data_IF_558053282060
#
_entry.id   IF_558053282060
#
_cell.length_a   1.000
_cell.length_b   1.000
_cell.length_c   1.000
_cell.angle_alpha   90.00
_cell.angle_beta   90.00
_cell.angle_gamma   90.00
#
_symmetry.space_group_name_H-M   'P 1'
#
loop_
_entity.id
_entity.type
_entity.pdbx_description
1 polymer ?
#
# COMPACT_ATOMS: atom_id res chain seq x y z
N UNK A 1 -14.87 -17.98 5.55
CA UNK A 1 -15.36 -17.04 6.84
C UNK A 1 -15.67 -15.60 6.06
N UNK A 2 -15.11 -14.99 5.57
CA UNK A 2 -15.42 -13.48 5.29
C UNK A 2 -16.54 -13.85 3.94
N UNK A 3 -15.89 -14.81 3.08
CA UNK A 3 -17.02 -15.12 1.74
C UNK A 3 -18.29 -16.49 2.47
N UNK A 4 -18.29 -16.70 3.21
CA UNK A 4 -19.23 -17.82 4.14
C UNK A 4 -20.08 -17.00 4.32
N UNK A 5 -19.88 -15.73 4.96
CA UNK A 5 -20.93 -14.39 5.88
C UNK A 5 -21.72 -13.78 4.20
N UNK A 6 -21.04 -14.01 3.15
CA UNK A 6 -21.53 -13.93 1.91
C UNK A 6 -22.95 -14.66 1.66
N UNK A 7 -23.27 -15.91 1.73
CA UNK A 7 -24.31 -16.72 1.60
C UNK A 7 -24.95 -16.18 2.35
N UNK A 8 -24.41 -16.00 3.64
CA UNK A 8 -25.94 -16.03 4.89
C UNK A 8 -26.36 -14.87 4.76
N UNK A 9 -26.07 -13.35 4.67
CA UNK A 9 -26.24 -12.11 4.15
C UNK A 9 -27.32 -12.19 2.21
N UNK A 10 -27.62 -13.40 1.83
CA UNK A 10 -28.03 -13.31 0.31
C UNK A 10 -29.61 -13.25 0.53
N UNK A 11 -29.68 -12.08 0.11
CA UNK A 11 -30.89 -11.18 0.05
C UNK A 11 -31.26 -9.50 0.85
N UNK A 12 -30.27 -9.27 1.33
CA UNK A 12 -30.14 -7.76 1.62
C UNK A 12 -28.56 -7.34 0.87
N UNK A 13 -28.89 -6.40 -0.33
CA UNK A 13 -28.20 -5.86 -1.32
C UNK A 13 -27.08 -5.14 -0.54
N UNK A 14 -27.43 -3.99 0.75
CA UNK A 14 -26.43 -3.05 1.32
C UNK A 14 -25.66 -4.03 2.16
N UNK A 15 -25.86 -4.89 2.44
CA UNK A 15 -25.05 -5.87 3.20
C UNK A 15 -23.93 -6.66 2.80
N UNK A 16 -24.12 -7.35 1.57
CA UNK A 16 -24.17 -8.00 0.78
C UNK A 16 -23.22 -7.07 0.14
N UNK A 17 -23.30 -6.18 -0.52
CA UNK A 17 -22.40 -4.94 -0.69
C UNK A 17 -21.18 -4.11 0.19
N UNK A 18 -21.09 -4.57 1.46
CA UNK A 18 -20.67 -4.13 2.24
C UNK A 18 -19.29 -5.17 2.69
N UNK A 19 -20.12 -6.60 2.87
CA UNK A 19 -19.19 -7.79 2.55
C UNK A 19 -18.15 -7.71 1.84
N UNK A 20 -18.78 -7.74 0.34
CA UNK A 20 -18.17 -7.93 -0.84
C UNK A 20 -16.92 -6.91 -0.71
N UNK A 21 -16.75 -5.64 -0.64
CA UNK A 21 -15.99 -4.84 -0.21
C UNK A 21 -14.79 -5.04 0.68
N UNK A 22 -15.15 -5.15 1.97
CA UNK A 22 -14.23 -5.72 2.83
C UNK A 22 -13.50 -7.15 2.45
N UNK A 23 -13.86 -8.16 1.83
CA UNK A 23 -13.54 -9.65 1.37
C UNK A 23 -12.43 -8.69 0.40
N UNK A 24 -12.98 -8.10 -0.33
CA UNK A 24 -11.19 -7.95 -1.57
C UNK A 24 -10.68 -7.26 -0.80
N UNK A 25 -10.81 -5.88 -0.12
CA UNK A 25 -9.77 -5.90 0.72
C UNK A 25 -8.94 -6.80 1.57
N UNK A 26 -9.52 -7.37 1.69
CA UNK A 26 -8.40 -8.67 2.46
C UNK A 26 -7.55 -9.32 1.23
N UNK A 27 -8.48 -9.89 0.45
CA UNK A 27 -7.50 -10.83 -0.72
C UNK A 27 -6.60 -9.70 -1.58
N UNK A 28 -6.93 -8.44 -1.43
CA UNK A 28 -5.75 -8.14 -1.93
C UNK A 28 -4.09 -7.85 -1.05
N UNK A 29 -4.65 -7.81 0.13
CA UNK A 29 -3.66 -7.73 1.38
C UNK A 29 -2.48 -8.79 0.79
N UNK A 30 -3.05 -9.88 0.73
CA UNK A 30 -2.44 -11.41 0.91
C UNK A 30 -1.64 -11.47 -0.04
N UNK A 31 -1.77 -11.51 -1.51
CA UNK A 31 -0.51 -11.61 -2.70
C UNK A 31 0.62 -10.07 -2.33
N UNK A 32 0.13 -8.94 -1.61
CA UNK A 32 1.34 -8.36 -1.82
C UNK A 32 1.98 -8.61 -0.74
N UNK A 33 1.64 -8.51 0.40
CA UNK A 33 2.71 -9.64 1.44
C UNK A 33 3.33 -10.59 0.79
N UNK A 34 3.03 -11.68 0.70
CA UNK A 34 3.23 -12.61 0.02
C UNK A 34 4.56 -12.09 -1.09
N UNK A 35 4.59 -11.49 -1.85
CA UNK A 35 5.69 -10.91 -3.13
C UNK A 35 6.47 -10.36 -1.92
N UNK A 36 6.27 -9.28 -1.25
CA UNK A 36 7.28 -8.73 -0.47
C UNK A 36 8.72 -9.82 0.19
N UNK A 37 7.88 -10.95 0.74
CA UNK A 37 8.38 -12.14 1.57
C UNK A 37 9.01 -12.56 0.42
N UNK A 38 9.26 -13.05 -0.56
CA UNK A 38 9.20 -14.44 -1.32
C UNK A 38 9.99 -13.20 -2.67
N UNK A 39 9.90 -12.32 -3.10
CA UNK A 39 10.78 -11.79 -4.37
C UNK A 39 11.89 -11.48 -4.49
N UNK A 40 12.93 -12.53 -4.65
CA UNK A 40 14.71 -12.11 -4.47
C UNK A 40 14.66 -11.10 -5.44
N UNK A 41 13.94 -10.52 -6.66
CA UNK A 41 14.16 -9.35 -7.54
C UNK A 41 14.13 -8.63 -6.68
N UNK A 42 12.85 -8.25 -5.99
CA UNK A 42 12.80 -7.24 -5.12
C UNK A 42 13.89 -6.91 -3.66
N UNK A 43 14.44 -8.35 -2.91
CA UNK A 43 15.71 -8.62 -2.15
C UNK A 43 16.99 -7.21 -2.76
N UNK A 44 16.95 -8.07 -4.34
CA UNK A 44 18.27 -7.86 -5.00
C UNK A 44 18.10 -5.85 -5.17
N UNK A 45 17.12 -5.78 -5.79
CA UNK A 45 16.67 -3.98 -5.95
C UNK A 45 16.96 -3.52 -4.83
N UNK A 46 16.65 -3.49 -3.45
CA UNK A 46 16.54 -2.61 -2.35
C UNK A 46 18.20 -3.15 -2.17
N UNK A 47 19.23 -4.17 -2.06
CA UNK A 47 20.32 -3.72 -2.16
C UNK A 47 20.97 -3.07 -2.87
N UNK A 48 20.79 -3.29 -4.10
CA UNK A 48 21.48 -1.89 -5.27
C UNK A 48 21.44 -1.00 -4.70
N UNK A 49 19.66 -0.48 -4.67
CA UNK A 49 19.52 1.12 -4.04
C UNK A 49 20.22 1.17 -2.70
N UNK A 50 20.23 0.17 -1.98
CA UNK A 50 20.85 0.70 -0.96
C UNK A 50 22.39 1.35 -0.27
N UNK A 51 23.16 0.13 -1.75
CA UNK A 51 24.18 0.40 -2.07
C UNK A 51 24.81 1.98 -2.95
N UNK A 52 23.57 2.28 -3.75
CA UNK A 52 23.88 3.31 -4.66
C UNK A 52 23.50 4.87 -3.72
N UNK A 53 23.14 4.57 -2.42
CA UNK A 53 22.67 5.63 -1.97
C UNK A 53 23.95 6.04 -0.87
N UNK A 54 24.99 4.99 -0.74
CA UNK A 54 26.00 5.16 0.50
C UNK A 54 27.33 5.30 -0.18
N UNK A 55 27.60 5.02 -1.84
CA UNK A 55 28.43 4.90 -2.89
C UNK A 55 28.39 6.43 -3.23
N UNK A 56 27.11 7.13 -3.33
CA UNK A 56 26.67 8.22 -4.14
C UNK A 56 28.04 9.23 -3.81
N UNK A 57 28.31 9.58 -5.06
CA UNK A 57 28.84 11.30 -5.27
C UNK A 57 28.14 12.19 -6.24
N UNK A 58 27.53 13.32 -5.65
CA UNK A 58 27.42 14.15 -6.35
C UNK A 58 28.33 15.18 -6.50
N UNK A 59 28.09 15.91 -8.26
CA UNK A 59 29.11 16.47 -8.70
C UNK A 59 28.79 18.00 -8.41
N UNK A 60 27.94 18.29 -8.29
CA UNK A 60 27.04 19.84 -7.69
C UNK A 60 26.47 19.42 -6.71
N UNK A 61 26.10 20.94 -5.79
CA UNK A 61 25.17 21.03 -5.19
C UNK A 61 23.29 20.77 -5.78
N UNK A 62 23.51 21.49 -6.97
CA UNK A 62 22.06 21.30 -7.38
C UNK A 62 21.90 19.76 -8.02
N UNK A 63 22.37 18.91 -8.04
CA UNK A 63 22.49 17.70 -7.82
C UNK A 63 21.77 16.95 -6.59
N UNK A 64 22.52 17.46 -5.22
CA UNK A 64 21.97 17.20 -4.52
C UNK A 64 20.59 17.36 -4.47
N UNK A 65 20.21 18.57 -4.46
CA UNK A 65 18.98 19.40 -4.34
C UNK A 65 17.35 18.32 -5.27
N UNK A 66 17.92 18.14 -6.29
CA UNK A 66 17.61 17.33 -7.20
C UNK A 66 16.86 15.99 -6.80
N UNK A 67 18.25 15.53 -6.47
CA UNK A 67 18.03 14.26 -5.84
C UNK A 67 16.93 14.07 -4.28
N UNK A 68 17.46 15.17 -3.26
CA UNK A 68 16.59 15.51 -2.10
C UNK A 68 15.56 15.78 -2.17
N UNK A 69 14.86 16.55 -3.18
CA UNK A 69 13.95 16.69 -4.02
C UNK A 69 12.53 15.52 -3.59
N UNK A 70 13.05 14.36 -5.03
CA UNK A 70 12.54 13.17 -4.95
C UNK A 70 12.35 12.48 -3.89
N UNK A 71 13.39 12.19 -3.08
CA UNK A 71 13.23 11.96 -1.76
C UNK A 71 12.20 12.33 -0.54
N UNK A 72 12.74 13.54 -0.37
CA UNK A 72 11.95 14.35 0.30
C UNK A 72 9.85 14.52 -0.27
N UNK A 73 9.54 14.32 -1.19
CA UNK A 73 8.06 14.27 -1.67
C UNK A 73 8.20 12.68 -1.59
N UNK A 74 8.86 11.82 -1.78
CA UNK A 74 8.75 10.47 -1.86
C UNK A 74 8.38 10.32 0.35
N UNK A 75 9.08 10.32 1.28
CA UNK A 75 8.85 10.50 2.59
C UNK A 75 7.48 11.45 3.07
N UNK A 76 6.97 12.38 2.02
CA UNK A 76 5.59 12.96 2.61
C UNK A 76 4.89 11.89 2.08
N UNK A 77 5.14 11.77 0.97
CA UNK A 77 4.09 10.63 0.77
C UNK A 77 3.74 9.12 1.28
N UNK A 78 5.22 8.64 1.77
CA UNK A 78 4.95 7.47 2.61
C UNK A 78 4.69 8.27 3.97
N UNK A 79 5.16 9.49 4.70
CA UNK A 79 4.67 8.85 6.40
C UNK A 79 2.97 9.48 6.33
N UNK A 80 2.44 10.36 5.28
CA UNK A 80 0.90 10.91 4.89
C UNK A 80 -0.06 9.61 4.66
N UNK A 81 0.55 8.72 4.02
CA UNK A 81 -0.23 7.30 3.75
C UNK A 81 -0.06 6.55 4.78
N UNK A 82 0.85 6.44 5.34
CA UNK A 82 0.68 5.25 6.50
C UNK A 82 0.07 5.38 7.95
N UNK A 83 0.19 7.19 8.21
CA UNK A 83 -0.95 7.71 9.48
C UNK A 83 -2.26 7.97 8.88
N UNK A 84 -2.56 8.21 7.54
CA UNK A 84 -3.84 8.10 6.72
C UNK A 84 -4.43 6.53 7.04
N UNK A 85 -3.75 5.43 7.15
CA UNK A 85 -4.27 4.40 6.66
C UNK A 85 -4.35 3.90 8.45
N UNK A 86 -3.43 4.25 9.19
CA UNK A 86 -3.73 4.34 10.80
C UNK A 86 -4.81 4.68 10.90
N UNK A 87 -5.16 6.06 11.41
CA UNK A 87 -6.10 6.66 11.17
C UNK A 87 -7.66 5.50 10.43
N UNK A 88 -7.94 5.82 9.49
CA UNK A 88 -8.68 4.78 9.12
C UNK A 88 -9.16 3.15 9.37
N UNK A 89 -7.97 2.58 9.76
CA UNK A 89 -8.17 0.99 10.21
C UNK A 89 -8.51 1.61 11.54
N UNK A 90 -7.88 2.37 12.74
CA UNK A 90 -8.62 2.56 14.12
C UNK A 90 -9.88 3.29 13.97
N UNK A 91 -10.41 3.97 13.05
CA UNK A 91 -11.95 4.59 12.87
C UNK A 91 -12.86 3.28 12.48
N UNK A 92 -12.51 2.08 11.83
CA UNK A 92 -13.05 0.93 11.36
C UNK A 92 -13.10 -0.03 12.73
N UNK A 93 -12.31 0.27 13.32
CA UNK A 93 -12.42 -0.80 14.42
C UNK A 93 -13.41 -0.42 15.61
N UNK A 94 -12.91 1.01 15.86
CA UNK A 94 -14.04 1.34 16.75
C UNK A 94 -15.51 1.55 16.39
N UNK A 95 -15.41 1.51 15.32
CA UNK A 95 -17.29 1.67 14.79
C UNK A 95 -18.36 1.17 15.17
N UNK A 96 -18.14 0.02 15.66
CA UNK A 96 -19.04 -1.33 16.32
C UNK A 96 -19.09 -0.25 17.53
N UNK A 97 -18.34 -0.46 18.14
CA UNK A 97 -18.66 -0.29 20.02
C UNK A 97 -19.26 1.50 19.86
N UNK A 98 -19.21 1.98 18.80
CA UNK A 98 -19.83 3.42 19.24
C UNK A 98 -21.24 2.98 18.62
N UNK A 99 -21.66 2.38 17.67
CA UNK A 99 -22.72 1.80 17.49
C UNK A 99 -23.63 1.19 18.74
N UNK A 100 -22.63 0.17 19.78
CA UNK A 100 -22.90 -0.47 20.45
C UNK A 100 -23.64 0.72 21.49
N UNK A 101 -22.55 1.38 21.89
CA UNK A 101 -22.94 2.21 22.85
C UNK A 101 -24.02 3.16 22.77
N UNK A 102 -24.33 3.63 21.26
CA UNK A 102 -25.30 4.85 21.25
C UNK A 102 -27.24 3.60 21.00
N UNK A 103 -26.98 2.03 20.93
CA UNK A 103 -27.78 1.27 21.12
C UNK A 103 -28.76 1.40 22.52
N UNK A 104 -27.35 0.58 23.50
CA UNK A 104 -27.57 0.44 24.77
C UNK A 104 -28.38 1.95 25.36
N UNK A 105 -28.35 3.27 24.99
CA UNK A 105 -28.70 4.23 25.52
C UNK A 105 -30.37 4.74 24.89
N UNK A 106 -30.63 3.84 23.93
CA UNK A 106 -31.67 4.31 23.18
C UNK A 106 -32.86 3.03 23.41
N UNK A 107 -33.02 1.52 23.68
CA UNK A 107 -33.25 0.45 23.46
C UNK A 107 -33.15 -0.06 24.84
N UNK A 108 -33.86 -0.59 25.86
CA UNK A 108 -33.97 -1.85 27.09
C UNK A 108 -34.95 -2.79 26.83
N UNK A 109 -35.17 -2.75 25.12
CA UNK A 109 -35.70 -4.00 25.16
C UNK A 109 -35.52 -4.20 23.51
N UNK A 110 -34.57 -5.02 22.73
CA UNK A 110 -34.67 -5.42 21.59
C UNK A 110 -33.38 -6.00 21.76
N UNK A 111 -33.32 -7.44 21.39
CA UNK A 111 -32.23 -8.41 21.47
C UNK A 111 -31.05 -8.15 20.97
N UNK A 112 -29.92 -8.02 21.30
CA UNK A 112 -28.57 -7.61 21.12
C UNK A 112 -27.59 -8.17 20.14
N UNK A 113 -28.29 -7.39 18.76
CA UNK A 113 -27.16 -7.85 17.79
C UNK A 113 -25.96 -7.46 17.81
N UNK A 114 -24.88 -8.24 18.12
CA UNK A 114 -23.23 -7.68 18.44
C UNK A 114 -22.70 -7.87 17.07
N UNK A 115 -22.86 -6.25 16.30
CA UNK A 115 -21.60 -6.14 15.04
C UNK A 115 -19.81 -5.98 16.00
N UNK A 116 -19.51 -6.76 14.66
CA UNK A 116 -18.05 -7.10 15.23
C UNK A 116 -17.32 -6.08 13.65
N UNK A 117 -15.95 -5.92 14.47
CA UNK A 117 -14.85 -4.62 13.35
C UNK A 117 -14.59 -5.15 11.69
N UNK A 118 -15.01 -6.39 11.80
CA UNK A 118 -14.85 -6.78 10.48
C UNK A 118 -15.58 -7.67 10.49
N UNK A 119 -16.37 -7.44 9.29
CA UNK A 119 -17.27 -9.08 8.98
C UNK A 119 -16.71 -10.28 8.68
N UNK A 120 -16.76 -11.12 10.09
CA UNK A 120 -16.34 -12.68 9.37
C UNK A 120 -17.46 -13.61 10.41
N UNK A 121 -17.60 -14.15 9.74
CA UNK A 121 -18.84 -15.61 10.16
C UNK A 121 -18.41 -16.34 10.82
N UNK A 122 -18.72 -15.88 12.32
CA UNK A 122 -17.86 -17.19 13.30
C UNK A 122 -18.55 -18.31 13.40
N UNK A 123 -18.04 -19.88 13.27
CA UNK A 123 -18.32 -20.53 13.43
C UNK A 123 -18.92 -21.20 14.80
N UNK A 124 -19.33 -20.27 15.69
CA UNK A 124 -20.04 -20.17 17.12
C UNK A 124 -20.80 -19.28 17.17
N UNK A 125 -22.24 -19.48 17.70
CA UNK A 125 -23.09 -17.97 18.12
C UNK A 125 -22.25 -17.32 19.16
N UNK A 126 -22.31 -15.83 18.80
CA UNK A 126 -21.64 -14.96 19.61
C UNK A 126 -23.26 -14.14 20.21
N UNK A 127 -23.42 -15.41 21.44
CA UNK A 127 -24.60 -15.35 22.01
C UNK A 127 -24.11 -14.63 23.84
N UNK A 128 -22.96 -14.67 24.15
CA UNK A 128 -22.52 -13.80 25.24
C UNK A 128 -21.32 -12.79 24.90
N UNK A 129 -21.52 -11.53 25.78
CA UNK A 129 -20.42 -10.84 26.15
C UNK A 129 -18.80 -11.01 26.07
N UNK A 130 -18.17 -12.42 26.88
CA UNK A 130 -17.21 -13.01 26.95
C UNK A 130 -16.72 -13.51 25.65
N UNK A 131 -17.72 -13.88 24.50
CA UNK A 131 -17.64 -14.52 23.29
C UNK A 131 -16.72 -13.30 22.44
N UNK A 132 -17.98 -12.15 22.63
CA UNK A 132 -18.09 -11.46 21.40
C UNK A 132 -16.21 -10.25 21.92
N UNK A 133 -15.74 -9.98 23.26
CA UNK A 133 -14.41 -9.68 23.77
C UNK A 133 -13.50 -10.36 23.29
N UNK A 134 -13.36 -11.32 22.93
CA UNK A 134 -12.48 -12.87 22.86
C UNK A 134 -12.23 -12.61 21.58
N UNK A 135 -13.73 -12.35 20.52
CA UNK A 135 -13.45 -12.36 19.14
C UNK A 135 -13.02 -10.96 18.93
N UNK A 136 -12.89 -9.89 19.59
CA UNK A 136 -12.71 -8.31 19.31
C UNK A 136 -11.17 -8.37 19.52
N UNK A 137 -10.55 -8.98 20.50
CA UNK A 137 -8.58 -9.57 20.43
C UNK A 137 -8.60 -10.54 19.65
N UNK A 138 -9.35 -11.33 19.31
CA UNK A 138 -8.86 -12.39 17.97
C UNK A 138 -8.50 -11.68 16.66
N UNK A 139 -9.58 -10.40 15.92
CA UNK A 139 -9.38 -9.49 15.30
C UNK A 139 -8.52 -8.14 14.99
N UNK A 140 -8.16 -7.81 16.56
CA UNK A 140 -6.99 -7.05 16.61
C UNK A 140 -5.25 -6.95 15.44
N UNK A 141 -4.96 -7.98 15.57
CA UNK A 141 -3.83 -8.49 14.52
C UNK A 141 -4.19 -7.83 12.66
N UNK A 142 -5.46 -8.08 12.70
CA UNK A 142 -5.86 -7.60 11.01
C UNK A 142 -5.35 -6.21 10.72
N UNK A 143 -5.48 -5.30 11.80
CA UNK A 143 -5.02 -3.51 11.83
C UNK A 143 -3.79 -4.16 11.53
N UNK A 144 -2.46 -4.38 11.93
CA UNK A 144 -1.31 -4.86 11.82
C UNK A 144 -1.23 -5.05 10.24
N UNK A 145 -1.77 -6.64 9.77
CA UNK A 145 -1.83 -6.54 8.69
C UNK A 145 -2.22 -5.36 7.11
N UNK A 146 -3.02 -4.55 7.83
CA UNK A 146 -3.51 -3.80 7.23
C UNK A 146 -2.49 -2.37 6.94
N UNK A 147 -1.29 -2.05 7.96
CA UNK A 147 -0.74 -1.25 8.34
C UNK A 147 0.41 -1.75 6.89
N UNK A 148 1.12 -2.98 7.12
CA UNK A 148 1.90 -3.66 6.18
C UNK A 148 1.47 -3.83 4.93
N UNK A 149 0.63 -4.33 4.71
CA UNK A 149 0.02 -3.31 3.15
C UNK A 149 0.20 -2.41 2.35
N UNK A 150 -0.23 -0.99 2.86
CA UNK A 150 0.36 -0.05 3.24
C UNK A 150 1.81 0.81 2.87
N UNK A 151 2.59 -0.29 4.19
CA UNK A 151 3.88 -0.17 4.08
C UNK A 151 4.26 -0.59 2.66
N UNK A 152 3.74 -1.43 1.84
CA UNK A 152 4.40 -2.02 0.97
C UNK A 152 4.32 -1.15 -0.35
N UNK A 153 2.71 -0.65 -0.50
CA UNK A 153 2.63 0.16 -1.41
C UNK A 153 3.60 1.38 -1.76
N UNK A 154 3.79 1.71 -0.41
CA UNK A 154 5.08 2.84 0.17
C UNK A 154 6.04 2.84 -0.34
N UNK A 155 6.74 1.52 0.10
CA UNK A 155 8.16 0.76 -0.75
C UNK A 155 7.91 1.15 -2.23
N UNK A 156 6.78 0.36 -2.84
CA UNK A 156 7.03 0.53 -4.54
C UNK A 156 7.25 1.82 -4.84
N UNK A 157 6.58 2.75 -4.64
CA UNK A 157 6.67 4.70 -4.45
C UNK A 157 7.60 5.27 -4.40
N UNK A 158 8.46 4.71 -3.12
CA UNK A 158 9.89 5.02 -2.44
C UNK A 158 10.54 4.53 -3.79
N UNK A 159 10.29 2.96 -4.33
CA UNK A 159 11.26 2.48 -5.50
C UNK A 159 11.25 3.42 -6.79
N UNK A 160 10.15 3.47 -7.32
CA UNK A 160 10.06 4.95 -8.28
C UNK A 160 10.19 6.30 -8.23
N UNK A 161 10.38 6.72 -7.46
CA UNK A 161 10.29 7.94 -7.02
C UNK A 161 12.06 8.31 -6.91
N UNK A 162 12.82 7.01 -6.70
CA UNK A 162 14.40 7.02 -6.53
C UNK A 162 15.26 6.91 -7.80
N UNK A 163 14.15 5.87 -8.86
CA UNK A 163 14.48 5.69 -10.10
C UNK A 163 13.86 7.10 -10.87
N UNK A 164 13.08 7.89 -10.68
CA UNK A 164 12.57 8.78 -11.37
C UNK A 164 14.00 9.70 -10.48
N UNK A 165 14.70 10.32 -9.27
CA UNK A 165 15.60 11.25 -9.43
C UNK A 165 16.81 10.68 -10.38
N UNK A 166 17.28 9.20 -10.18
CA UNK A 166 18.04 8.83 -10.78
C UNK A 166 17.97 9.22 -11.83
N UNK A 167 17.19 9.42 -12.88
CA UNK A 167 17.17 9.63 -14.60
C UNK A 167 16.99 11.41 -14.51
N UNK A 168 16.43 12.15 -13.44
CA UNK A 168 16.37 13.49 -13.14
C UNK A 168 17.79 13.93 -13.54
N UNK A 169 19.01 13.33 -12.09
CA UNK A 169 20.58 13.70 -11.96
C UNK A 169 21.03 13.16 -13.22
N UNK A 170 20.65 12.18 -13.94
CA UNK A 170 21.46 11.60 -15.66
C UNK A 170 21.03 12.97 -16.55
N UNK A 171 19.93 13.01 -16.43
CA UNK A 171 19.19 14.43 -17.70
C UNK A 171 20.05 15.39 -17.27
N UNK A 172 20.09 15.94 -16.12
CA UNK A 172 20.63 17.11 -15.62
C UNK A 172 22.20 17.15 -16.00
N UNK A 173 23.03 15.80 -15.57
CA UNK A 173 24.64 15.97 -15.87
C UNK A 173 24.91 15.84 -16.81
N UNK A 174 23.64 15.31 -18.31
CA UNK A 174 24.04 15.42 -20.17
C UNK A 174 23.86 16.74 -19.99
N UNK A 175 22.90 17.62 -19.74
CA UNK A 175 22.63 18.78 -20.09
C UNK A 175 23.89 20.03 -19.83
N UNK A 176 24.29 19.45 -18.97
CA UNK A 176 25.44 20.29 -17.94
C UNK A 176 26.68 19.59 -18.70
N UNK A 177 27.15 19.11 -19.67
CA UNK A 177 28.10 18.94 -20.17
C UNK A 177 28.91 19.89 -20.30
N UNK A 178 30.31 19.89 -19.58
CA UNK A 178 32.08 20.67 -19.87
C UNK A 178 32.29 20.43 -21.00
N UNK A 179 32.48 21.53 -22.14
CA UNK A 179 33.66 21.38 -23.17
C UNK A 179 35.20 21.29 -22.43
N UNK A 180 35.62 19.49 -22.75
CA UNK A 180 36.71 18.83 -22.04
C UNK A 180 37.16 18.28 -23.30
N UNK A 181 38.34 17.96 -22.79
CA UNK A 181 39.14 17.06 -24.26
C UNK A 181 38.30 15.82 -24.75
N UNK A 182 38.43 15.48 -25.54
CA UNK A 182 38.03 14.36 -26.28
C UNK A 182 37.80 13.04 -25.89
N UNK A 183 39.18 12.75 -25.01
CA UNK A 183 39.02 11.36 -23.90
C UNK A 183 38.31 11.46 -22.86
N UNK A 184 38.19 12.89 -22.37
CA UNK A 184 36.80 13.38 -20.90
C UNK A 184 35.48 12.87 -21.92
N UNK A 185 35.60 13.50 -22.74
CA UNK A 185 33.60 13.41 -23.17
C UNK A 185 33.27 11.87 -23.16
N UNK A 186 34.74 11.07 -24.20
CA UNK A 186 34.52 9.33 -24.76
C UNK A 186 34.00 9.15 -23.01
N UNK A 187 34.98 9.52 -22.16
CA UNK A 187 34.48 9.02 -20.93
C UNK A 187 33.22 8.72 -19.77
N UNK A 188 33.13 10.16 -20.10
CA UNK A 188 31.75 10.50 -19.71
C UNK A 188 30.19 10.33 -20.27
N UNK A 189 30.32 10.35 -21.53
CA UNK A 189 29.39 9.59 -22.55
C UNK A 189 29.01 7.89 -21.38
N UNK A 190 30.15 7.08 -21.84
CA UNK A 190 30.50 5.76 -21.06
C UNK A 190 29.54 5.81 -19.82
N UNK A 191 29.98 6.88 -19.08
CA UNK A 191 29.64 6.54 -17.66
C UNK A 191 27.88 7.20 -17.95
N UNK A 192 27.41 7.61 -18.57
CA UNK A 192 26.20 8.27 -18.67
C UNK A 192 24.97 7.07 -19.12
N UNK A 193 25.84 6.34 -20.23
CA UNK A 193 25.25 5.19 -21.12
C UNK A 193 25.18 4.02 -20.05
N UNK A 194 26.22 3.75 -18.79
CA UNK A 194 26.10 2.69 -17.96
C UNK A 194 25.01 3.32 -16.76
N UNK A 195 24.82 4.62 -16.19
CA UNK A 195 23.87 4.76 -15.43
C UNK A 195 22.58 4.95 -16.02
N UNK A 196 22.30 4.96 -17.16
CA UNK A 196 21.19 4.94 -18.02
C UNK A 196 20.58 3.24 -18.22
N UNK A 197 21.25 2.12 -18.33
CA UNK A 197 21.07 0.96 -18.22
C UNK A 197 20.78 0.29 -17.30
N UNK A 198 21.58 0.87 -16.15
CA UNK A 198 21.12 0.59 -14.62
C UNK A 198 19.87 1.01 -14.29
N UNK A 199 19.26 2.23 -14.99
CA UNK A 199 18.31 2.51 -14.35
C UNK A 199 17.02 1.87 -15.06
N UNK A 200 17.14 1.73 -16.40
CA UNK A 200 16.48 0.58 -16.98
C UNK A 200 16.44 -0.52 -16.31
N UNK A 201 17.32 -1.37 -15.69
CA UNK A 201 17.15 -2.47 -15.20
C UNK A 201 16.68 -2.22 -14.10
N UNK A 202 16.47 -1.41 -13.22
CA UNK A 202 16.21 -1.06 -12.10
C UNK A 202 14.55 -0.35 -12.15
N UNK A 203 14.08 0.23 -13.38
CA UNK A 203 12.79 0.35 -13.64
C UNK A 203 12.15 -0.74 -14.08
N UNK A 204 12.79 -1.75 -14.92
CA UNK A 204 12.32 -2.93 -15.77
C UNK A 204 12.08 -4.16 -14.11
N UNK A 205 12.91 -4.35 -13.46
CA UNK A 205 12.80 -5.03 -11.79
C UNK A 205 11.50 -4.33 -11.13
N UNK A 206 11.00 -3.24 -11.14
CA UNK A 206 10.08 -2.60 -10.10
C UNK A 206 8.94 -3.37 -10.86
N UNK A 207 9.09 -3.18 -12.33
CA UNK A 207 7.97 -3.34 -13.34
C UNK A 207 7.60 -4.79 -13.31
N UNK A 208 8.30 -5.99 -13.56
CA UNK A 208 8.60 -6.99 -13.41
C UNK A 208 8.02 -7.14 -12.34
N UNK A 209 8.24 -7.25 -10.89
CA UNK A 209 7.63 -7.44 -9.49
C UNK A 209 6.42 -6.88 -9.38
N UNK A 210 5.94 -5.66 -9.70
CA UNK A 210 4.68 -5.19 -9.13
C UNK A 210 3.53 -5.53 -9.86
N UNK A 211 3.71 -5.24 -10.88
CA UNK A 211 3.10 -5.36 -12.47
C UNK A 211 1.71 -6.13 -12.57
N UNK A 212 1.56 -7.41 -12.43
CA UNK A 212 0.34 -7.82 -11.84
C UNK A 212 -0.08 -7.59 -10.06
N UNK A 213 0.29 -7.37 -9.76
CA UNK A 213 -0.04 -7.36 -8.32
C UNK A 213 -0.79 -5.68 -8.40
N UNK A 214 -0.02 -4.94 -8.90
CA UNK A 214 -0.80 -3.63 -9.52
C UNK A 214 -2.00 -3.93 -10.33
N UNK A 215 -2.15 -4.37 -11.36
CA UNK A 215 -3.20 -5.01 -12.19
C UNK A 215 -4.65 -5.27 -10.98
N UNK A 216 -4.15 -6.47 -10.21
CA UNK A 216 -4.67 -7.15 -9.50
C UNK A 216 -5.57 -5.96 -8.67
N UNK A 217 -4.29 -5.13 -7.45
CA UNK A 217 -4.85 -3.96 -6.79
C UNK A 217 -6.42 -2.73 -7.87
N UNK A 218 -5.66 -2.30 -9.35
CA UNK A 218 -6.24 -1.37 -10.04
C UNK A 218 -7.67 -2.02 -10.49
N UNK A 219 -7.52 -3.32 -10.55
CA UNK A 219 -9.03 -4.03 -10.80
C UNK A 219 -9.58 -4.63 -9.74
N UNK A 220 -9.44 -4.84 -8.73
CA UNK A 220 -10.49 -4.48 -7.49
C UNK A 220 -10.98 -3.45 -7.13
N UNK A 221 -9.61 -2.29 -6.74
CA UNK A 221 -9.98 -1.09 -6.25
C UNK A 221 -11.42 -0.26 -7.18
N UNK A 222 -11.01 -0.66 -8.40
CA UNK A 222 -12.14 -0.51 -9.21
C UNK A 222 -13.64 -0.19 -9.53
N UNK A 223 -13.85 -2.20 -8.96
CA UNK A 223 -14.67 -2.85 -8.44
C UNK A 223 -15.27 -1.96 -6.91
N UNK A 224 -14.55 -2.26 -6.21
CA UNK A 224 -14.92 -1.34 -5.05
C UNK A 224 -15.48 0.03 -4.90
N UNK A 225 -14.80 0.97 -5.96
CA UNK A 225 -15.30 2.01 -5.82
C UNK A 225 -16.55 2.63 -6.90
N UNK A 226 -16.70 1.83 -7.80
CA UNK A 226 -18.21 1.36 -8.44
C UNK A 226 -19.28 1.33 -7.81
N UNK A 227 -18.62 0.08 -6.76
CA UNK A 227 -20.18 -0.46 -5.63
C UNK A 227 -20.19 0.24 -4.54
N UNK A 228 -19.12 0.79 -4.67
CA UNK A 228 -19.24 2.27 -3.49
C UNK A 228 -20.23 3.30 -3.68
N UNK A 229 -20.08 3.81 -5.17
CA UNK A 229 -20.68 4.87 -6.02
C UNK A 229 -22.44 4.46 -6.00
N UNK A 230 -22.45 3.24 -6.39
CA UNK A 230 -23.57 2.72 -6.42
C UNK A 230 -24.67 3.01 -5.10
N UNK A 231 -23.68 2.51 -4.26
CA UNK A 231 -24.08 2.63 -2.68
C UNK A 231 -24.69 4.05 -2.40
N UNK A 232 -23.38 4.95 -2.87
CA UNK A 232 -24.02 6.53 -1.86
C UNK A 232 -25.35 6.99 -3.17
N UNK A 233 -25.54 6.54 -4.03
CA UNK A 233 -26.79 6.93 -4.86
C UNK A 233 -28.03 6.54 -4.77
N UNK A 234 -27.89 5.37 -4.14
CA UNK A 234 -28.90 4.74 -3.93
C UNK A 234 -29.52 5.35 -2.07
#
# INVERSE_FOLDING_TARGET
MAYADFYDVFGNLELIVMNLVESMVYSMTFPLMWLIRCSNLLKLLIHVIKKDMVERKFENFEEERIYYNYNFISKIFSYGSLVGMFITVVLLYLRPLVYLLTINQASQNNTESFMLPYRIHPFFDISNTHIYILMYLCLFPMIYISVCHMAAICLMVILVFHICGELSILSYRIRHIKECSQTMILNRIRSFVRMHLKIIWMAKSVDNTFNLILLYELVGLSVVLAISLYYVIM
#
